data_IF_125145261958
#
_entry.id   IF_125145261958
#
_cell.length_a   1.000
_cell.length_b   1.000
_cell.length_c   1.000
_cell.angle_alpha   90.00
_cell.angle_beta   90.00
_cell.angle_gamma   90.00
#
_symmetry.space_group_name_H-M   'P 1'
#
loop_
_entity.id
_entity.type
_entity.pdbx_description
1 polymer ?
#
# COMPACT_ATOMS: atom_id res chain seq x y z
N UNK A 1 -2.74 -45.32 -7.26
CA UNK A 1 -2.80 -46.32 -6.28
C UNK A 1 -1.12 -46.58 -5.80
N UNK A 2 -0.78 -45.94 -5.26
CA UNK A 2 0.64 -45.85 -4.48
C UNK A 2 0.64 -45.01 -3.44
N UNK A 3 -0.55 -44.53 -2.46
CA UNK A 3 -0.90 -44.09 -1.56
C UNK A 3 -1.75 -44.39 -0.89
N UNK A 4 -2.46 -46.09 -1.11
CA UNK A 4 -3.39 -46.30 -0.38
C UNK A 4 -3.45 -47.35 0.76
N UNK A 5 -1.93 -47.81 1.47
CA UNK A 5 -1.29 -48.79 1.86
C UNK A 5 -0.71 -48.05 3.16
N UNK A 6 -0.30 -47.00 3.66
CA UNK A 6 0.04 -46.43 5.27
C UNK A 6 -0.64 -46.76 6.00
N UNK A 7 -1.29 -47.88 6.78
CA UNK A 7 -1.55 -48.09 8.04
C UNK A 7 -1.32 -48.42 8.79
N UNK A 8 -0.82 -47.04 10.15
CA UNK A 8 -0.82 -47.28 11.78
C UNK A 8 -0.58 -45.74 12.35
N UNK A 9 -1.45 -45.38 13.11
CA UNK A 9 -1.03 -44.04 13.93
C UNK A 9 -0.29 -43.25 14.25
N UNK A 10 -0.78 -42.69 12.09
CA UNK A 10 0.14 -41.06 12.32
C UNK A 10 -1.54 -40.24 12.20
N UNK A 11 -1.20 -39.07 12.53
CA UNK A 11 -1.89 -37.80 11.65
C UNK A 11 -1.90 -37.54 10.35
N UNK A 12 -2.54 -38.08 9.93
CA UNK A 12 -2.59 -37.79 8.29
C UNK A 12 -2.81 -36.02 7.95
N UNK A 13 -2.06 -36.12 7.57
CA UNK A 13 -2.37 -34.33 6.96
C UNK A 13 -2.93 -34.76 5.95
N UNK A 14 -4.08 -33.52 5.92
CA UNK A 14 -5.18 -33.91 4.46
C UNK A 14 -4.65 -33.07 3.40
N UNK A 15 -5.02 -33.11 2.31
CA UNK A 15 -4.55 -32.15 1.08
C UNK A 15 -4.67 -30.69 1.29
N UNK A 16 -5.61 -30.12 1.58
CA UNK A 16 -5.91 -28.87 2.44
C UNK A 16 -5.19 -28.89 3.45
N UNK A 17 -4.63 -29.11 4.60
CA UNK A 17 -3.97 -29.00 5.30
C UNK A 17 -2.31 -28.77 4.99
N UNK A 18 -2.24 -29.43 4.02
CA UNK A 18 -0.96 -29.12 3.23
C UNK A 18 -0.80 -27.84 2.54
N UNK A 19 -1.62 -27.94 1.87
CA UNK A 19 -1.88 -26.21 1.04
C UNK A 19 -1.80 -24.98 2.60
N UNK A 20 -2.67 -24.66 3.50
CA UNK A 20 -2.27 -24.09 4.74
C UNK A 20 -0.92 -24.19 5.04
N UNK A 21 -0.58 -25.23 5.34
CA UNK A 21 1.21 -25.36 6.00
C UNK A 21 1.40 -24.45 5.13
N UNK A 22 2.09 -24.89 3.67
CA UNK A 22 2.56 -23.78 2.22
C UNK A 22 2.28 -22.41 2.47
N UNK A 23 1.28 -22.43 3.03
CA UNK A 23 0.90 -20.94 2.84
C UNK A 23 1.24 -19.90 4.56
N UNK A 24 1.13 -20.82 5.37
CA UNK A 24 1.93 -20.78 6.94
C UNK A 24 3.30 -20.19 6.44
N UNK A 25 3.66 -21.14 6.09
CA UNK A 25 5.19 -21.35 5.52
C UNK A 25 5.57 -20.18 4.76
N UNK A 26 5.02 -19.89 3.78
CA UNK A 26 5.29 -18.58 3.08
C UNK A 26 5.20 -17.49 3.65
N UNK A 27 4.36 -17.13 4.22
CA UNK A 27 4.05 -16.13 5.31
C UNK A 27 5.00 -15.79 6.45
N UNK A 28 5.69 -16.92 6.90
CA UNK A 28 6.21 -17.07 8.06
C UNK A 28 7.49 -16.64 7.53
N UNK A 29 8.19 -17.08 6.36
CA UNK A 29 9.46 -16.69 5.16
C UNK A 29 9.21 -15.11 5.24
N UNK A 30 8.23 -14.63 4.44
CA UNK A 30 8.09 -13.56 4.17
C UNK A 30 8.19 -12.36 5.80
N UNK A 31 7.54 -12.75 6.48
CA UNK A 31 8.31 -11.99 7.72
C UNK A 31 9.10 -12.24 8.32
N UNK A 32 9.69 -13.13 8.33
CA UNK A 32 11.12 -13.49 8.67
C UNK A 32 12.19 -12.43 8.46
N UNK A 33 12.29 -12.19 7.36
CA UNK A 33 12.90 -11.30 6.11
C UNK A 33 13.91 -11.52 6.02
N UNK A 34 14.44 -12.91 6.41
CA UNK A 34 15.58 -13.43 6.17
C UNK A 34 15.86 -14.01 4.86
N UNK A 35 14.57 -14.06 3.92
CA UNK A 35 14.34 -14.27 2.44
C UNK A 35 13.83 -13.12 2.11
N UNK A 36 14.15 -12.28 0.58
CA UNK A 36 13.18 -11.44 -0.05
C UNK A 36 11.82 -12.14 -0.32
N UNK A 37 10.75 -11.34 0.33
CA UNK A 37 9.45 -11.16 0.36
C UNK A 37 9.15 -12.21 -1.43
N UNK A 38 9.13 -11.45 -2.72
CA UNK A 38 8.79 -12.31 -3.27
C UNK A 38 9.20 -13.35 -3.70
N UNK A 39 10.73 -13.60 -3.70
CA UNK A 39 10.82 -15.17 -3.60
C UNK A 39 10.04 -16.01 -2.70
N UNK A 40 9.85 -15.53 -1.46
CA UNK A 40 9.21 -16.31 -0.40
C UNK A 40 7.95 -16.85 -1.22
N UNK A 41 7.03 -16.30 -1.53
CA UNK A 41 5.85 -16.11 -2.31
C UNK A 41 5.73 -16.61 -3.71
N UNK A 42 6.93 -16.85 -4.19
CA UNK A 42 7.26 -17.78 -5.50
C UNK A 42 7.73 -19.10 -5.06
N UNK A 43 8.26 -19.28 -4.02
CA UNK A 43 8.70 -20.66 -3.27
C UNK A 43 7.44 -21.30 -2.74
N UNK A 44 6.29 -20.32 -2.20
CA UNK A 44 4.90 -21.02 -1.96
C UNK A 44 3.88 -21.35 -3.02
N UNK A 45 3.93 -20.68 -3.96
CA UNK A 45 3.23 -20.93 -5.31
C UNK A 45 3.58 -22.24 -6.14
N UNK A 46 5.07 -21.86 -6.34
CA UNK A 46 5.66 -23.62 -6.55
C UNK A 46 5.21 -24.69 -5.98
N UNK A 47 5.13 -24.60 -4.52
CA UNK A 47 4.43 -25.41 -3.94
C UNK A 47 3.46 -26.15 -3.89
N UNK A 48 2.38 -24.68 -3.49
CA UNK A 48 0.88 -24.90 -4.43
C UNK A 48 0.47 -25.86 -5.74
N UNK A 49 1.47 -25.50 -6.18
CA UNK A 49 1.51 -26.11 -8.01
C UNK A 49 2.09 -27.23 -7.68
N UNK A 50 2.59 -27.77 -6.80
CA UNK A 50 2.91 -29.59 -6.88
C UNK A 50 2.43 -29.93 -6.42
N UNK A 51 1.70 -29.12 -4.97
CA UNK A 51 0.78 -29.82 -3.82
C UNK A 51 -0.56 -30.45 -4.68
N UNK A 52 -0.91 -29.35 -5.51
CA UNK A 52 -2.52 -28.90 -6.23
C UNK A 52 -2.29 -30.09 -7.27
N UNK A 53 -1.49 -30.41 -8.15
CA UNK A 53 -1.20 -31.48 -9.14
C UNK A 53 -1.09 -32.66 -8.65
N UNK A 54 -0.44 -32.95 -7.48
CA UNK A 54 -0.53 -34.63 -6.69
C UNK A 54 -1.66 -34.72 -6.25
N UNK A 55 -2.63 -33.82 -5.32
CA UNK A 55 -3.00 -34.38 -4.47
C UNK A 55 -4.65 -34.20 -5.34
N UNK A 56 -4.68 -33.70 -6.49
CA UNK A 56 -6.10 -32.39 -6.98
C UNK A 56 -6.77 -32.24 -6.03
N UNK A 57 -6.49 -31.17 -5.06
CA UNK A 57 -7.31 -30.63 -4.13
C UNK A 57 -7.92 -29.38 -4.64
N UNK A 58 -7.47 -28.70 -5.30
CA UNK A 58 -8.51 -27.50 -6.00
C UNK A 58 -9.73 -28.42 -6.83
N UNK A 59 -10.68 -27.47 -6.99
CA UNK A 59 -11.72 -27.36 -7.77
C UNK A 59 -11.71 -27.45 -9.03
N UNK A 60 -11.19 -27.40 -9.68
CA UNK A 60 -11.10 -27.21 -11.37
C UNK A 60 -12.42 -27.00 -11.96
N UNK A 61 -12.55 -25.74 -12.72
CA UNK A 61 -13.83 -25.73 -13.22
C UNK A 61 -13.66 -26.65 -14.75
N UNK A 62 -14.46 -27.69 -15.35
CA UNK A 62 -13.92 -28.79 -15.95
C UNK A 62 -13.50 -28.55 -17.66
N UNK A 63 -13.18 -27.49 -17.70
CA UNK A 63 -12.24 -26.78 -19.12
C UNK A 63 -11.02 -26.39 -18.45
N UNK A 64 -10.44 -25.93 -17.47
CA UNK A 64 -8.67 -25.01 -16.88
C UNK A 64 -8.19 -26.31 -16.84
N UNK A 65 -7.34 -25.78 -16.75
CA UNK A 65 -5.48 -26.50 -16.21
C UNK A 65 -5.27 -25.71 -14.84
N UNK A 66 -5.01 -26.34 -13.53
CA UNK A 66 -4.63 -25.73 -12.48
C UNK A 66 -3.38 -24.35 -12.89
N UNK A 67 -2.68 -24.33 -13.59
CA UNK A 67 -1.75 -23.76 -14.31
C UNK A 67 -2.88 -22.11 -14.73
N UNK A 68 -3.57 -22.32 -15.54
CA UNK A 68 -4.48 -21.21 -15.83
C UNK A 68 -5.50 -20.90 -14.54
N UNK A 69 -5.58 -21.95 -13.77
CA UNK A 69 -6.86 -21.11 -12.86
C UNK A 69 -5.96 -20.44 -11.82
N UNK A 70 -4.58 -20.99 -11.23
CA UNK A 70 -3.43 -19.86 -10.19
C UNK A 70 -3.82 -18.79 -11.44
N UNK A 71 -3.61 -18.67 -12.16
CA UNK A 71 -3.06 -17.38 -13.02
C UNK A 71 -4.21 -16.41 -13.16
N UNK A 72 -5.37 -16.91 -12.84
CA UNK A 72 -6.86 -16.72 -12.79
C UNK A 72 -6.71 -15.72 -11.62
N UNK A 73 -6.61 -16.54 -10.64
CA UNK A 73 -6.16 -16.04 -9.21
C UNK A 73 -5.40 -14.77 -9.15
N UNK A 74 -4.63 -14.11 -10.00
CA UNK A 74 -3.97 -13.15 -10.02
C UNK A 74 -4.70 -12.00 -10.41
N UNK A 75 -5.12 -10.88 -10.02
CA UNK A 75 -6.22 -9.51 -10.22
C UNK A 75 -5.04 -8.27 -11.03
N UNK A 76 -4.95 -8.76 -12.19
CA UNK A 76 -4.49 -8.54 -13.59
C UNK A 76 -4.91 -6.47 -13.29
N UNK A 77 -6.31 -5.90 -12.73
CA UNK A 77 -6.41 -4.59 -12.52
C UNK A 77 -5.57 -4.18 -11.20
N UNK A 78 -5.18 -4.50 -10.61
CA UNK A 78 -4.56 -4.06 -9.38
C UNK A 78 -2.49 -3.96 -10.06
N UNK A 79 -2.66 -4.98 -10.59
CA UNK A 79 -0.94 -5.17 -11.27
C UNK A 79 -1.20 -4.15 -12.56
N UNK A 80 -1.60 -4.00 -13.27
CA UNK A 80 -1.97 -2.88 -14.17
C UNK A 80 -2.24 -1.60 -13.69
N UNK A 81 -2.81 -1.01 -12.58
CA UNK A 81 -3.48 0.06 -11.94
C UNK A 81 -1.64 0.51 -11.09
N UNK A 82 -1.14 -0.52 -10.58
CA UNK A 82 0.40 0.14 -10.31
C UNK A 82 1.26 0.37 -10.55
N UNK A 83 1.50 -0.67 -11.85
CA UNK A 83 2.45 -0.87 -12.93
C UNK A 83 2.57 1.13 -13.48
N UNK A 84 0.98 1.35 -14.20
CA UNK A 84 0.97 2.60 -14.51
C UNK A 84 1.15 3.28 -13.81
N UNK A 85 1.07 4.08 -12.69
CA UNK A 85 1.52 4.69 -11.50
C UNK A 85 2.65 4.78 -10.97
N UNK A 86 3.81 3.31 -11.06
CA UNK A 86 4.71 3.50 -11.21
C UNK A 86 5.64 3.96 -12.00
N UNK A 87 5.11 4.19 -13.27
CA UNK A 87 5.83 4.85 -14.58
C UNK A 87 6.03 6.13 -14.43
N UNK A 88 4.53 6.38 -13.83
CA UNK A 88 4.79 7.91 -13.37
C UNK A 88 5.82 8.77 -12.51
N UNK A 89 5.43 7.51 -11.53
CA UNK A 89 6.65 8.15 -10.42
C UNK A 89 8.35 7.95 -11.20
N UNK A 90 8.77 7.03 -11.62
CA UNK A 90 9.84 6.65 -12.23
C UNK A 90 10.13 8.07 -13.25
N UNK A 91 9.28 8.16 -13.94
CA UNK A 91 9.64 10.07 -15.32
C UNK A 91 9.41 10.62 -13.98
N UNK A 92 8.78 11.22 -13.13
CA UNK A 92 9.22 12.35 -12.61
C UNK A 92 10.56 12.21 -11.46
N UNK A 93 10.63 10.81 -10.90
CA UNK A 93 12.41 10.99 -10.77
C UNK A 93 13.06 11.55 -11.47
N UNK A 94 12.91 10.90 -12.42
CA UNK A 94 13.47 11.19 -13.70
C UNK A 94 14.29 12.58 -14.12
N UNK A 95 13.10 13.56 -14.00
CA UNK A 95 12.81 15.11 -14.41
C UNK A 95 13.42 15.66 -12.88
N UNK A 96 14.16 15.05 -12.01
CA UNK A 96 14.34 15.53 -10.37
C UNK A 96 13.13 16.62 -10.35
N UNK A 97 11.99 15.58 -10.42
CA UNK A 97 10.67 16.35 -9.41
C UNK A 97 10.87 16.36 -7.69
N UNK A 98 11.43 15.30 -7.53
CA UNK A 98 11.33 15.09 -6.20
C UNK A 98 12.36 16.15 -5.36
N UNK A 99 13.91 15.87 -5.65
CA UNK A 99 14.51 16.88 -5.12
C UNK A 99 14.51 18.10 -5.50
N UNK A 100 13.44 18.65 -6.54
CA UNK A 100 13.12 20.11 -6.39
C UNK A 100 11.88 20.59 -5.46
N UNK A 101 11.25 19.37 -4.64
CA UNK A 101 10.06 19.54 -3.72
C UNK A 101 10.54 19.57 -2.59
N UNK A 102 11.92 18.37 -2.40
CA UNK A 102 12.80 18.65 -1.00
C UNK A 102 13.30 19.97 -0.70
N UNK A 103 13.65 20.45 -1.49
CA UNK A 103 14.42 22.25 -1.95
C UNK A 103 13.30 23.09 -1.64
N UNK A 104 12.38 23.16 -2.12
CA UNK A 104 11.24 23.79 -1.68
C UNK A 104 10.99 23.56 -0.31
N UNK A 105 10.78 22.67 0.14
CA UNK A 105 10.11 22.24 1.37
C UNK A 105 11.20 22.89 2.49
N UNK A 106 12.42 22.21 2.15
CA UNK A 106 13.09 23.20 2.91
C UNK A 106 13.37 24.98 3.11
N UNK A 107 12.91 25.43 1.91
CA UNK A 107 13.31 26.53 1.64
C UNK A 107 11.90 27.71 2.56
N UNK A 108 10.93 26.86 2.05
CA UNK A 108 9.61 27.15 2.94
C UNK A 108 9.56 27.25 4.27
N UNK A 109 10.21 26.09 4.89
CA UNK A 109 10.70 25.98 6.57
C UNK A 109 10.86 26.90 7.15
N UNK A 110 12.60 27.77 6.12
CA UNK A 110 13.21 28.81 6.73
C UNK A 110 14.57 28.13 8.07
N UNK A 111 14.82 27.06 7.39
CA UNK A 111 15.40 25.97 8.33
C UNK A 111 14.47 25.55 9.86
N UNK A 112 13.04 26.00 10.35
CA UNK A 112 12.25 25.42 10.96
C UNK A 112 12.34 23.49 10.81
N UNK A 113 12.80 23.02 12.00
CA UNK A 113 12.88 21.63 11.68
C UNK A 113 11.76 20.94 11.63
N UNK A 114 10.73 21.57 12.36
CA UNK A 114 9.31 20.95 12.70
C UNK A 114 8.25 21.34 11.10
N UNK A 115 8.82 22.62 10.62
CA UNK A 115 8.17 23.11 9.19
C UNK A 115 8.50 21.98 8.17
N UNK A 116 9.69 21.66 8.01
CA UNK A 116 10.46 20.84 7.15
C UNK A 116 9.51 19.32 7.55
N UNK A 117 9.28 18.65 8.35
CA UNK A 117 8.07 17.70 9.07
C UNK A 117 6.99 17.93 8.16
N UNK A 118 6.16 18.86 8.70
CA UNK A 118 5.57 19.57 8.44
C UNK A 118 5.32 19.43 6.41
N UNK A 119 5.87 20.18 6.05
CA UNK A 119 6.16 20.33 4.87
C UNK A 119 6.49 18.89 3.97
N UNK A 120 7.46 18.15 4.24
CA UNK A 120 7.77 16.96 3.64
C UNK A 120 6.64 15.75 3.48
N UNK A 121 6.38 15.92 5.31
CA UNK A 121 4.94 14.81 5.01
C UNK A 121 3.43 14.94 4.99
N UNK A 122 3.08 16.47 4.54
CA UNK A 122 1.95 16.56 4.11
C UNK A 122 2.34 16.73 2.14
N UNK A 123 3.53 16.75 1.42
CA UNK A 123 3.60 16.31 0.13
C UNK A 123 3.91 14.82 -0.09
N UNK A 124 4.31 14.13 1.16
CA UNK A 124 4.47 12.99 0.49
C UNK A 124 2.98 11.96 0.81
N UNK A 125 2.30 12.49 1.93
CA UNK A 125 0.59 12.21 1.88
C UNK A 125 -0.07 12.89 0.14
N UNK A 126 0.40 13.73 0.04
CA UNK A 126 -0.55 14.12 -1.31
C UNK A 126 -0.15 13.53 -2.58
N UNK A 127 1.23 13.23 -2.26
CA UNK A 127 1.52 12.41 -3.99
C UNK A 127 0.92 10.82 -3.40
N UNK A 128 1.01 10.17 -2.09
CA UNK A 128 0.45 9.22 -1.96
C UNK A 128 -1.39 9.05 -1.90
N UNK A 129 -1.80 10.27 -2.22
CA UNK A 129 -3.03 10.11 -2.66
C UNK A 129 -3.41 9.56 -4.36
N UNK A 130 -2.06 9.61 -5.01
CA UNK A 130 -2.23 9.31 -6.45
C UNK A 130 -1.38 7.98 -7.00
N UNK A 131 0.34 8.31 -6.23
CA UNK A 131 0.62 7.37 -6.63
C UNK A 131 1.06 6.46 -5.46
N UNK A 132 1.51 4.76 -5.44
CA UNK A 132 1.98 4.53 -4.22
C UNK A 132 2.39 4.83 -2.87
N UNK A 133 2.43 4.57 -1.48
CA UNK A 133 3.33 4.73 -0.61
C UNK A 133 4.57 4.26 -0.95
N UNK A 134 4.88 2.66 -1.30
CA UNK A 134 6.21 2.45 -1.34
C UNK A 134 6.74 3.31 -2.63
N UNK A 135 6.43 3.40 -3.64
CA UNK A 135 7.41 4.30 -4.84
C UNK A 135 7.25 5.74 -3.99
N UNK A 136 6.23 6.35 -3.45
CA UNK A 136 6.37 7.49 -3.01
C UNK A 136 7.82 7.85 -1.68
N UNK A 137 8.03 6.88 -1.14
CA UNK A 137 8.71 6.41 -0.22
C UNK A 137 10.76 6.52 -0.90
N UNK A 138 10.46 5.79 -1.18
CA UNK A 138 11.74 5.02 -2.25
C UNK A 138 12.24 6.33 -3.02
N UNK A 139 11.54 7.24 -3.61
CA UNK A 139 12.05 8.14 -4.14
C UNK A 139 12.50 9.53 -2.99
N UNK A 140 11.28 9.75 -2.20
CA UNK A 140 11.68 11.17 -1.26
C UNK A 140 12.17 10.82 -0.04
N UNK A 141 12.14 9.91 0.73
CA UNK A 141 13.17 9.30 1.39
C UNK A 141 14.49 9.54 1.35
N UNK A 142 15.29 8.93 0.19
CA UNK A 142 16.70 9.62 0.20
C UNK A 142 17.13 10.96 0.14
N UNK A 143 16.05 11.32 -0.75
CA UNK A 143 16.38 12.93 -1.22
C UNK A 143 16.20 13.56 0.90
N UNK A 144 15.07 13.66 0.95
CA UNK A 144 14.92 13.43 2.70
C UNK A 144 15.99 13.38 3.50
N UNK A 145 16.87 12.61 3.51
CA UNK A 145 17.82 11.90 4.26
C UNK A 145 19.22 12.35 3.96
N UNK A 146 19.35 13.19 2.55
CA UNK A 146 20.44 13.93 2.04
C UNK A 146 19.93 15.10 2.50
N UNK A 147 19.19 15.91 2.73
CA UNK A 147 18.87 17.05 2.85
C UNK A 147 19.27 17.19 4.90
N UNK A 148 18.86 16.12 5.58
CA UNK A 148 18.70 16.08 6.46
C UNK A 148 20.55 16.41 6.94
N UNK A 149 21.04 16.05 6.18
CA UNK A 149 22.72 15.42 6.55
C UNK A 149 23.33 16.82 6.07
N UNK A 150 22.92 17.59 4.78
CA UNK A 150 23.53 18.94 5.00
C UNK A 150 22.95 20.06 5.18
N UNK A 151 22.02 19.60 6.30
CA UNK A 151 21.17 20.79 7.46
C UNK A 151 21.73 20.21 8.57
N UNK A 152 22.78 19.33 9.16
CA UNK A 152 23.33 18.78 10.08
C UNK A 152 21.94 18.09 11.13
N UNK A 153 20.58 17.94 10.48
CA UNK A 153 19.83 17.60 12.00
C UNK A 153 19.35 16.16 11.89
N UNK A 154 19.25 15.83 12.86
CA UNK A 154 18.83 13.79 13.08
C UNK A 154 17.56 13.84 11.73
N UNK A 155 17.65 12.90 10.85
CA UNK A 155 16.85 12.46 10.16
C UNK A 155 15.02 11.57 10.26
N UNK A 156 15.88 11.35 11.56
CA UNK A 156 14.43 10.60 12.17
C UNK A 156 13.27 10.53 12.11
N UNK A 157 13.11 12.15 12.42
CA UNK A 157 11.69 12.41 12.65
C UNK A 157 10.99 13.07 11.42
N UNK A 158 11.10 13.72 10.22
CA UNK A 158 10.80 13.76 8.98
C UNK A 158 10.85 12.41 8.17
N UNK A 159 11.86 11.26 8.25
CA UNK A 159 11.87 10.33 7.37
C UNK A 159 10.84 9.22 8.25
N UNK A 160 10.29 9.35 9.16
CA UNK A 160 8.91 8.66 10.21
C UNK A 160 7.92 9.19 9.61
N UNK A 161 8.13 10.71 10.19
CA UNK A 161 6.51 11.16 9.03
C UNK A 161 6.20 11.07 8.10
N UNK A 162 7.20 10.94 7.05
CA UNK A 162 6.97 10.82 5.58
C UNK A 162 6.29 9.80 5.66
N UNK A 163 7.19 8.61 6.28
CA UNK A 163 6.20 6.61 6.22
C UNK A 163 4.90 6.81 6.63
N UNK A 164 4.79 7.30 7.91
CA UNK A 164 3.41 7.41 8.69
C UNK A 164 2.16 8.20 8.01
N UNK A 165 2.44 9.44 7.60
CA UNK A 165 1.97 10.41 6.83
C UNK A 165 1.65 9.82 5.34
N UNK A 166 2.49 8.71 5.04
CA UNK A 166 2.57 8.56 3.73
C UNK A 166 0.87 6.99 3.72
N UNK A 167 1.44 6.51 4.68
CA UNK A 167 0.39 5.19 5.23
C UNK A 167 -0.75 5.51 5.54
N UNK A 168 -0.99 6.96 6.32
CA UNK A 168 -2.02 7.23 6.66
C UNK A 168 -2.79 8.25 5.57
N UNK A 169 -2.75 8.77 4.71
CA UNK A 169 -3.08 9.36 3.53
C UNK A 169 -3.58 8.76 2.68
N UNK A 170 -2.27 7.12 2.25
CA UNK A 170 -2.87 6.04 1.36
C UNK A 170 -4.37 5.61 1.62
N UNK A 171 -4.92 5.64 2.84
CA UNK A 171 -6.08 5.14 3.59
C UNK A 171 -6.99 5.78 2.96
N UNK A 172 -6.91 7.23 2.60
CA UNK A 172 -7.74 8.18 1.97
C UNK A 172 -8.11 7.96 0.25
N UNK A 173 -7.43 6.91 -0.66
CA UNK A 173 -7.12 6.99 -1.78
C UNK A 173 -7.48 5.57 -2.15
N UNK A 174 -8.04 5.06 -3.09
CA UNK A 174 -7.99 4.20 -3.62
C UNK A 174 -6.45 3.56 -4.37
N UNK A 175 -6.04 4.47 -4.99
CA UNK A 175 -4.30 4.14 -5.56
C UNK A 175 -3.24 4.20 -4.16
N UNK A 176 -3.59 4.78 -3.63
CA UNK A 176 -2.37 5.54 -2.27
C UNK A 176 -1.54 4.62 -1.90
N UNK A 177 -2.34 2.83 -1.39
CA UNK A 177 -1.95 1.99 -0.83
C UNK A 177 -2.53 0.52 -1.44
N UNK A 178 -1.73 -0.52 -1.96
CA UNK A 178 -1.85 -1.40 -2.45
C UNK A 178 -3.39 -2.29 -1.76
N UNK A 179 -3.48 -2.14 -0.64
CA UNK A 179 -4.54 -2.82 0.35
C UNK A 179 -6.26 -2.58 -0.12
N UNK A 180 -6.10 -0.63 -0.48
CA UNK A 180 -7.22 -0.47 -0.83
C UNK A 180 -7.39 -0.84 -2.34
N UNK A 181 -6.23 -0.85 -3.69
CA UNK A 181 -6.31 -1.45 -4.63
C UNK A 181 -7.46 -2.54 -4.45
N UNK A 182 -6.71 -3.67 -3.96
CA UNK A 182 -7.32 -5.17 -3.66
C UNK A 182 -8.92 -4.86 -3.22
N UNK A 183 -8.88 -4.37 -2.36
CA UNK A 183 -10.17 -4.52 -1.85
C UNK A 183 -11.15 -3.61 -2.69
N UNK A 184 -10.66 -2.57 -3.54
CA UNK A 184 -11.82 -1.68 -4.41
C UNK A 184 -11.77 -2.68 -5.24
N UNK A 185 -11.10 -3.37 -5.81
CA UNK A 185 -10.84 -4.46 -7.04
C UNK A 185 -12.17 -5.79 -7.16
N UNK A 186 -11.93 -6.36 -5.52
CA UNK A 186 -12.86 -7.20 -4.86
C UNK A 186 -14.03 -6.75 -5.03
N UNK A 187 -14.29 -5.77 -4.47
CA UNK A 187 -15.78 -5.04 -4.31
C UNK A 187 -16.41 -4.75 -5.60
N UNK A 188 -15.96 -4.43 -6.44
CA UNK A 188 -16.22 -3.99 -7.69
C UNK A 188 -16.72 -5.31 -8.55
N UNK A 189 -15.88 -6.28 -8.16
CA UNK A 189 -16.52 -7.86 -8.41
C UNK A 189 -17.53 -8.41 -8.26
N UNK A 190 -17.96 -8.51 -6.91
CA UNK A 190 -19.21 -8.26 -6.09
C UNK A 190 -19.85 -7.21 -6.54
N UNK A 191 -20.32 -6.61 -7.01
CA UNK A 191 -20.82 -5.41 -7.58
C UNK A 191 -21.28 -4.32 -6.60
N UNK A 192 -20.05 -4.23 -5.05
CA UNK A 192 -20.80 -2.83 -4.31
C UNK A 192 -20.27 -1.61 -4.64
N UNK A 193 -21.17 -0.73 -4.40
CA UNK A 193 -21.50 0.58 -4.93
C UNK A 193 -20.43 1.17 -4.06
N UNK A 194 -19.54 2.20 -4.36
CA UNK A 194 -18.53 3.04 -4.16
C UNK A 194 -17.22 3.18 -3.43
N UNK A 195 -16.61 1.56 -4.35
CA UNK A 195 -15.46 1.43 -4.06
C UNK A 195 -14.66 1.84 -4.95
N UNK A 196 -15.15 2.88 -5.62
CA UNK A 196 -14.11 4.03 -6.78
C UNK A 196 -12.89 4.86 -6.44
N UNK A 197 -12.29 5.16 -7.11
CA UNK A 197 -11.79 6.51 -6.79
C UNK A 197 -12.66 7.49 -6.00
N UNK A 198 -13.45 8.08 -6.41
CA UNK A 198 -14.48 9.21 -5.85
C UNK A 198 -14.84 8.92 -4.32
N UNK A 199 -15.27 7.50 -4.47
CA UNK A 199 -15.75 6.91 -3.41
C UNK A 199 -14.95 6.53 -1.97
N UNK A 200 -13.47 6.38 -1.82
CA UNK A 200 -12.52 6.11 -0.74
C UNK A 200 -12.32 7.68 -0.38
N UNK A 201 -12.21 8.55 -1.29
CA UNK A 201 -12.21 9.90 -0.95
C UNK A 201 -13.24 10.47 -0.35
N UNK A 202 -14.35 10.42 -0.59
CA UNK A 202 -15.94 10.58 0.15
C UNK A 202 -15.96 9.80 1.36
N UNK A 203 -15.46 8.48 1.40
CA UNK A 203 -15.71 8.00 2.34
C UNK A 203 -14.65 7.90 3.40
N UNK A 204 -13.29 8.11 2.86
CA UNK A 204 -12.09 8.00 4.30
C UNK A 204 -11.20 9.40 3.99
N UNK A 205 -11.94 10.52 3.08
CA UNK A 205 -10.51 11.51 3.17
C UNK A 205 -10.72 12.35 4.29
N UNK A 206 -12.18 12.80 4.60
CA UNK A 206 -12.27 13.28 5.97
C UNK A 206 -11.80 12.67 6.99
N UNK A 207 -11.88 10.99 7.41
CA UNK A 207 -11.30 10.70 8.51
C UNK A 207 -9.89 11.00 8.55
N UNK A 208 -9.22 10.64 7.37
CA UNK A 208 -8.24 10.55 6.97
C UNK A 208 -7.40 11.94 7.48
N UNK A 209 -8.27 13.09 7.08
CA UNK A 209 -7.89 14.59 7.32
C UNK A 209 -7.46 14.64 8.79
N UNK A 210 -8.69 13.89 9.66
CA UNK A 210 -8.63 14.16 11.22
C UNK A 210 -7.18 12.87 11.60
N UNK A 211 -7.31 11.91 11.19
CA UNK A 211 -6.38 11.25 11.72
C UNK A 211 -4.18 11.57 10.96
N UNK A 212 -4.45 12.27 10.21
CA UNK A 212 -3.25 13.32 9.79
C UNK A 212 -3.30 14.29 10.91
N UNK A 213 -4.45 14.71 10.95
CA UNK A 213 -4.07 16.24 12.41
C UNK A 213 -3.83 15.32 13.28
N UNK A 214 -3.87 14.54 14.13
CA UNK A 214 -3.71 13.67 15.12
C UNK A 214 -2.60 13.12 14.97
N UNK A 215 -2.17 12.81 14.10
CA UNK A 215 -0.96 12.57 13.96
C UNK A 215 0.54 13.29 13.60
N UNK A 216 0.24 14.49 13.25
CA UNK A 216 0.72 15.67 13.35
C UNK A 216 0.80 16.58 14.82
N UNK A 217 -0.37 16.20 15.83
CA UNK A 217 -0.48 16.93 16.76
C UNK A 217 0.44 15.78 18.06
N UNK A 218 0.40 14.30 17.73
CA UNK A 218 1.61 13.91 18.37
C UNK A 218 2.74 13.93 18.54
N UNK A 219 2.99 13.74 16.94
CA UNK A 219 4.66 14.08 16.64
C UNK A 219 4.98 15.25 17.24
N UNK A 220 4.29 16.50 16.94
CA UNK A 220 4.97 17.23 17.43
C UNK A 220 5.40 17.42 19.03
N UNK A 221 4.43 17.37 20.16
CA UNK A 221 4.51 16.46 21.23
C UNK A 221 5.48 16.06 21.63
N UNK A 222 5.83 14.62 20.69
CA UNK A 222 6.74 13.32 20.98
C UNK A 222 8.33 14.20 20.43
N UNK A 223 8.28 14.65 19.44
CA UNK A 223 9.40 15.47 19.04
C UNK A 223 9.74 16.86 19.46
N UNK A 224 8.76 17.77 20.60
CA UNK A 224 9.26 18.80 21.06
C UNK A 224 10.59 18.99 21.51
N UNK A 225 11.79 18.60 21.82
CA UNK A 225 12.87 18.80 22.33
C UNK A 225 14.00 18.89 20.79
N UNK A 226 13.32 17.80 20.06
CA UNK A 226 14.40 17.77 18.50
C UNK A 226 13.84 18.94 17.93
N UNK A 227 13.06 19.55 17.63
CA UNK A 227 12.36 20.74 17.07
C UNK A 227 12.68 21.82 17.42
N UNK A 228 13.35 21.80 19.01
CA UNK A 228 14.11 23.08 18.92
C UNK A 228 15.55 23.51 18.80
N UNK A 229 15.99 22.09 18.22
CA UNK A 229 17.35 22.33 17.61
C UNK A 229 17.56 23.17 15.61
N UNK A 230 17.54 24.10 15.88
CA UNK A 230 17.58 25.07 14.55
C UNK A 230 19.23 24.39 14.16
N UNK A 231 19.09 24.64 12.61
CA UNK A 231 20.57 23.76 11.97
C UNK A 231 21.10 25.58 12.19
N UNK A 232 22.87 25.53 11.89
CA UNK A 232 23.45 26.40 12.39
C UNK A 232 24.03 27.14 10.51
N UNK A 233 23.49 26.42 10.09
CA UNK A 233 24.18 26.98 8.56
C UNK A 233 23.10 26.97 7.50
N UNK A 234 22.00 27.36 7.81
CA UNK A 234 20.98 27.65 6.51
C UNK A 234 21.04 28.42 5.60
N UNK A 235 21.59 29.79 6.00
CA UNK A 235 22.11 30.43 4.49
C UNK A 235 22.17 29.81 3.26
N UNK A 236 23.47 28.75 2.92
CA UNK A 236 23.58 28.21 1.89
C UNK A 236 22.54 27.61 1.67
N UNK A 237 21.73 26.71 2.03
CA UNK A 237 20.68 26.20 1.16
C UNK A 237 19.08 26.65 0.72
N UNK A 238 19.02 28.07 1.59
CA UNK A 238 18.15 29.15 1.44
C UNK A 238 18.54 29.76 -0.32
N UNK A 239 20.00 29.97 -0.39
CA UNK A 239 20.61 30.65 -1.87
C UNK A 239 20.36 29.45 -3.11
N UNK A 240 20.32 28.03 -2.91
CA UNK A 240 20.20 27.22 -3.74
C UNK A 240 18.71 27.79 -4.54
N UNK A 241 18.75 27.18 -5.66
CA UNK A 241 17.52 27.60 -6.66
C UNK A 241 17.50 26.27 -6.82
N UNK A 242 16.12 26.17 -6.54
CA UNK A 242 14.96 24.71 -6.30
C UNK A 242 14.96 23.93 -7.87
N UNK A 243 15.09 24.87 -8.91
CA UNK A 243 14.49 24.53 -10.77
C UNK A 243 16.37 24.30 -10.92
N UNK A 244 17.50 24.15 -10.31
CA UNK A 244 19.07 23.34 -10.74
C UNK A 244 18.68 22.05 -10.63
N UNK A 245 17.85 21.90 -9.43
CA UNK A 245 17.56 19.82 -9.32
C UNK A 245 16.41 19.64 -10.37
N UNK A 246 16.26 20.32 -11.31
CA UNK A 246 15.00 19.58 -12.85
C UNK A 246 15.87 19.65 -13.78
N UNK A 247 16.58 18.54 -13.71
CA UNK A 247 17.00 18.04 -15.54
C UNK A 247 16.35 18.33 -16.59
N UNK A 248 15.17 18.11 -16.72
CA UNK A 248 13.93 18.42 -17.84
C UNK A 248 12.87 19.07 -16.90
N UNK A 249 12.71 20.30 -17.20
CA UNK A 249 11.61 20.79 -17.12
C UNK A 249 10.02 20.77 -17.55
N UNK A 250 10.17 20.62 -18.81
CA UNK A 250 9.50 20.16 -20.30
C UNK A 250 8.39 18.69 -19.87
N UNK A 251 9.55 17.86 -19.84
CA UNK A 251 8.90 16.49 -19.05
C UNK A 251 8.55 16.36 -18.35
N UNK A 252 8.91 16.88 -16.86
CA UNK A 252 8.03 17.10 -15.57
C UNK A 252 7.18 17.66 -16.05
N UNK A 253 6.65 18.98 -16.44
CA UNK A 253 5.98 19.59 -16.63
C UNK A 253 4.49 19.02 -17.61
N UNK A 254 4.93 18.11 -18.68
CA UNK A 254 3.90 17.26 -19.41
C UNK A 254 3.48 15.76 -18.16
N UNK A 255 4.45 15.06 -17.68
CA UNK A 255 4.17 14.36 -17.39
C UNK A 255 3.00 14.79 -15.67
N UNK A 256 3.53 15.70 -15.51
CA UNK A 256 2.21 16.31 -14.22
C UNK A 256 1.30 16.49 -14.57
N UNK A 257 1.19 17.01 -16.34
CA UNK A 257 -0.17 17.69 -16.82
C UNK A 257 -0.99 16.69 -16.82
N UNK A 258 -0.38 15.24 -17.83
CA UNK A 258 -0.52 14.20 -17.84
C UNK A 258 -1.08 13.21 -16.54
N UNK A 259 -0.12 13.00 -15.99
CA UNK A 259 -0.85 12.69 -14.23
C UNK A 259 -2.43 13.30 -13.80
N UNK A 260 -2.43 14.44 -13.95
CA UNK A 260 -3.21 15.53 -13.91
C UNK A 260 -5.01 14.96 -14.27
N UNK A 261 -4.24 14.95 -15.84
CA UNK A 261 -5.51 14.79 -16.58
C UNK A 261 -6.28 12.43 -16.12
N UNK A 262 -5.18 11.87 -15.69
CA UNK A 262 -4.84 10.18 -15.55
C UNK A 262 -5.81 10.78 -14.21
N UNK A 263 -5.48 11.08 -13.31
CA UNK A 263 -6.45 11.38 -12.33
C UNK A 263 -8.18 12.06 -11.80
N UNK A 264 -8.21 13.42 -13.28
CA UNK A 264 -9.28 13.86 -13.06
C UNK A 264 -10.20 12.15 -14.14
N UNK A 265 -9.62 11.59 -15.05
CA UNK A 265 -10.00 10.64 -15.61
C UNK A 265 -10.60 9.51 -14.46
N UNK A 266 -9.70 9.50 -13.39
CA UNK A 266 -10.04 8.32 -12.58
C UNK A 266 -11.84 8.54 -11.29
N UNK A 267 -11.34 10.18 -11.32
CA UNK A 267 -12.30 10.87 -11.06
C UNK A 267 -14.24 10.41 -11.66
N UNK A 268 -13.79 10.76 -13.10
CA UNK A 268 -14.58 11.07 -14.21
C UNK A 268 -15.32 9.32 -14.82
N UNK A 269 -14.31 8.55 -14.37
CA UNK A 269 -14.56 7.26 -14.77
C UNK A 269 -16.10 6.65 -14.50
N UNK A 270 -16.95 6.69 -13.90
CA UNK A 270 -18.43 6.22 -13.75
C UNK A 270 -19.11 7.34 -14.67
N UNK A 271 -18.89 8.50 -14.67
CA UNK A 271 -19.43 9.65 -15.94
C UNK A 271 -19.04 9.48 -17.37
N UNK A 272 -18.02 8.82 -17.56
CA UNK A 272 -17.33 7.80 -18.81
C UNK A 272 -18.35 6.77 -18.97
N UNK A 273 -17.83 5.70 -18.07
CA UNK A 273 -18.79 4.52 -18.84
C UNK A 273 -20.48 4.82 -19.01
N UNK A 274 -21.32 5.45 -17.97
CA UNK A 274 -22.49 6.52 -18.64
C UNK A 274 -23.10 7.07 -20.10
N UNK A 275 -21.91 7.93 -20.32
CA UNK A 275 -21.60 8.58 -21.33
C UNK A 275 -21.27 7.87 -22.52
N UNK A 276 -20.52 6.99 -22.80
CA UNK A 276 -20.16 5.67 -23.71
C UNK A 276 -20.71 4.76 -23.72
N UNK A 277 -21.21 4.40 -23.13
CA UNK A 277 -21.74 2.71 -22.72
C UNK A 277 -20.88 1.80 -22.77
N UNK A 278 -19.52 2.06 -22.42
CA UNK A 278 -18.77 0.49 -22.09
C UNK A 278 -17.59 1.46 -20.61
N UNK A 279 -17.49 0.41 -19.92
CA UNK A 279 -17.09 0.29 -18.46
C UNK A 279 -15.10 0.58 -18.74
N UNK A 280 -15.11 1.53 -18.18
CA UNK A 280 -13.32 1.95 -18.40
C UNK A 280 -12.86 1.71 -17.49
N UNK A 281 -12.42 0.47 -16.91
CA UNK A 281 -11.52 0.46 -15.37
C UNK A 281 -10.25 1.48 -15.28
N UNK A 282 -10.34 1.90 -14.18
CA UNK A 282 -9.06 2.84 -13.68
C UNK A 282 -7.69 1.71 -14.18
N UNK A 283 -7.25 0.86 -13.74
CA UNK A 283 -6.14 0.44 -14.58
C UNK A 283 -5.85 0.01 -15.42
N UNK A 284 -6.80 0.56 -16.95
CA UNK A 284 -7.10 0.76 -18.18
C UNK A 284 -6.67 2.62 -18.62
N UNK A 285 -7.37 3.36 -17.42
CA UNK A 285 -7.17 4.87 -17.28
C UNK A 285 -5.70 4.99 -16.71
N UNK A 286 -5.10 4.38 -16.11
CA UNK A 286 -3.70 4.95 -15.66
C UNK A 286 -2.66 4.32 -16.37
N UNK A 287 -2.62 2.73 -17.34
CA UNK A 287 -2.00 2.42 -18.36
C UNK A 287 -1.80 2.86 -19.32
N UNK A 288 -2.90 3.61 -19.82
CA UNK A 288 -3.24 4.77 -20.98
C UNK A 288 -2.48 5.90 -20.78
N UNK A 289 -2.75 6.47 -19.51
CA UNK A 289 -2.02 7.76 -19.28
C UNK A 289 -0.28 7.27 -18.98
N UNK A 290 0.03 5.84 -18.77
CA UNK A 290 0.97 5.42 -18.63
C UNK A 290 2.41 5.70 -20.24
N UNK A 291 1.04 4.64 -20.81
CA UNK A 291 1.48 5.02 -22.44
C UNK A 291 1.61 6.07 -23.05
N UNK A 292 0.82 6.79 -23.05
CA UNK A 292 0.79 8.22 -23.37
C UNK A 292 2.14 9.16 -22.89
N UNK A 293 2.44 9.44 -21.72
CA UNK A 293 3.64 9.79 -21.31
C UNK A 293 4.79 8.88 -21.95
N UNK A 294 4.75 7.78 -21.83
CA UNK A 294 6.21 7.30 -22.17
C UNK A 294 6.35 7.31 -23.91
N UNK A 295 5.22 7.44 -24.98
CA UNK A 295 4.92 8.19 -25.88
C UNK A 295 5.31 9.51 -26.34
N UNK A 296 5.01 10.31 -25.30
CA UNK A 296 4.89 11.89 -26.02
C UNK A 296 6.58 12.36 -24.85
N UNK A 297 7.18 11.85 -24.26
CA UNK A 297 8.58 12.01 -23.00
C UNK A 297 9.71 11.54 -23.96
N UNK A 298 10.06 12.94 -24.10
CA UNK A 298 11.63 12.87 -25.30
C UNK A 298 12.57 14.09 -24.29
N UNK A 299 13.45 13.36 -24.05
CA UNK A 299 14.57 13.69 -22.97
C UNK A 299 15.32 15.06 -24.00
N UNK A 300 15.26 15.36 -23.33
CA UNK A 300 16.44 16.87 -24.06
C UNK A 300 17.97 16.25 -24.70
N UNK A 301 18.61 15.61 -24.12
CA UNK A 301 19.48 14.90 -24.30
C UNK A 301 20.08 13.65 -25.45
N UNK A 302 20.35 14.16 -26.30
CA UNK A 302 19.98 12.84 -27.46
C UNK A 302 20.46 11.28 -26.96
N UNK A 303 21.66 11.24 -26.36
CA UNK A 303 22.53 10.08 -25.42
C UNK A 303 21.20 9.86 -24.46
N UNK A 304 20.16 9.81 -24.14
CA UNK A 304 19.36 9.59 -22.96
C UNK A 304 18.46 8.98 -23.52
N UNK A 305 18.19 9.43 -24.97
CA UNK A 305 16.81 9.22 -25.95
C UNK A 305 16.68 7.34 -26.02
N UNK A 306 17.84 7.16 -26.29
CA UNK A 306 18.41 5.70 -26.60
C UNK A 306 18.03 4.98 -25.24
N UNK A 307 18.56 5.06 -24.08
CA UNK A 307 18.28 4.55 -22.72
C UNK A 307 17.24 5.00 -22.37
N UNK A 308 16.33 5.82 -22.32
CA UNK A 308 15.71 6.52 -21.55
C UNK A 308 14.42 5.38 -21.00
N UNK A 309 13.82 4.25 -22.20
CA UNK A 309 12.74 3.33 -21.62
C UNK A 309 13.24 2.82 -20.29
N UNK A 310 15.47 2.06 -20.43
CA UNK A 310 15.56 1.50 -19.85
C UNK A 310 15.77 2.06 -18.48
N UNK A 311 16.24 3.26 -18.02
CA UNK A 311 16.28 3.65 -16.67
C UNK A 311 14.55 4.09 -16.32
N UNK A 312 13.65 4.14 -17.02
CA UNK A 312 12.40 4.04 -16.75
C UNK A 312 12.11 2.38 -15.98
N UNK A 313 12.16 1.85 -16.74
CA UNK A 313 12.13 0.05 -16.03
C UNK A 313 12.94 0.01 -15.16
N UNK A 314 14.16 0.62 -15.07
CA UNK A 314 14.66 0.09 -13.44
C UNK A 314 14.57 0.67 -12.52
N UNK A 315 13.79 1.61 -12.80
CA UNK A 315 13.00 2.70 -11.48
C UNK A 315 11.42 2.35 -10.99
N UNK A 316 10.79 1.01 -12.28
CA UNK A 316 9.63 0.90 -11.74
C UNK A 316 10.00 -0.76 -11.01
N UNK A 317 9.55 -0.58 -9.57
CA UNK A 317 9.05 -1.76 -8.62
C UNK A 317 8.95 -3.43 -9.18
N UNK A 318 9.53 -3.58 -10.27
CA UNK A 318 9.04 -5.20 -10.76
C UNK A 318 9.00 -6.09 -9.76
N UNK A 319 9.78 -5.81 -8.39
CA UNK A 319 10.00 -6.51 -7.47
C UNK A 319 8.43 -6.52 -6.54
N UNK A 320 7.54 -5.73 -6.64
CA UNK A 320 6.40 -5.19 -5.94
C UNK A 320 5.58 -6.17 -6.90
N UNK A 321 5.22 -5.82 -8.09
CA UNK A 321 4.66 -6.35 -8.81
C UNK A 321 4.37 -8.12 -9.00
N UNK A 322 5.75 -8.76 -8.92
CA UNK A 322 5.78 -9.67 -9.17
C UNK A 322 5.52 -10.79 -7.20
N UNK A 323 5.61 -9.39 -6.41
CA UNK A 323 5.25 -10.13 -4.92
C UNK A 323 3.43 -10.48 -5.18
N UNK A 324 3.10 -9.12 -5.31
CA UNK A 324 1.65 -8.85 -5.78
C UNK A 324 1.00 -10.61 -6.34
N UNK A 325 1.45 -10.64 -7.45
CA UNK A 325 1.40 -12.15 -8.46
C UNK A 325 1.36 -13.16 -7.26
N UNK A 326 2.50 -13.22 -7.00
CA UNK A 326 2.95 -14.23 -6.11
C UNK A 326 2.12 -14.56 -5.12
N UNK A 327 1.73 -13.70 -4.47
CA UNK A 327 0.19 -13.03 -3.21
C UNK A 327 -0.78 -13.73 -3.26
N UNK A 328 -1.31 -12.86 -4.66
CA UNK A 328 -2.69 -13.35 -5.50
C UNK A 328 -3.09 -15.07 -5.02
N UNK A 329 -1.15 -15.61 -6.02
CA UNK A 329 -2.13 -17.17 -5.95
C UNK A 329 -1.84 -17.74 -4.70
N UNK A 330 -0.95 -17.57 -3.85
CA UNK A 330 -0.93 -18.01 -2.09
C UNK A 330 -2.57 -18.54 -1.56
N UNK A 331 -3.32 -16.56 -1.86
CA UNK A 331 -4.28 -16.52 -0.98
C UNK A 331 -5.61 -17.06 -2.00
N UNK A 332 -5.35 -17.64 -2.99
CA UNK A 332 -6.61 -17.97 -3.53
C UNK A 332 -6.66 -19.62 -3.51
N UNK A 333 -5.30 -19.86 -3.63
CA UNK A 333 -5.27 -21.23 -2.67
C UNK A 333 -5.88 -21.84 -1.76
N UNK A 334 -5.73 -20.79 -0.50
CA UNK A 334 -6.06 -21.17 0.86
C UNK A 334 -7.57 -20.59 0.71
N UNK A 335 -7.99 -19.66 0.14
CA UNK A 335 -9.61 -19.44 -0.06
C UNK A 335 -10.21 -20.56 -0.85
N UNK A 336 -9.83 -21.27 -1.86
CA UNK A 336 -10.52 -22.67 -2.55
C UNK A 336 -10.35 -24.09 -1.44
N UNK A 337 -9.51 -24.12 -0.22
CA UNK A 337 -9.50 -24.93 0.22
C UNK A 337 -10.39 -24.89 1.52
N UNK A 338 -10.76 -23.39 1.05
CA UNK A 338 -11.84 -23.22 2.46
C UNK A 338 -11.88 -22.70 4.27
N UNK A 339 -10.19 -22.86 4.62
CA UNK A 339 -9.77 -22.59 5.63
C UNK A 339 -10.18 -20.80 6.25
N UNK A 340 -10.39 -20.03 5.08
CA UNK A 340 -10.93 -18.77 5.68
C UNK A 340 -12.30 -18.43 6.09
N UNK A 341 -13.45 -19.64 6.39
CA UNK A 341 -14.27 -19.58 6.76
C UNK A 341 -14.01 -19.63 8.45
N UNK A 342 -13.38 -20.24 9.01
CA UNK A 342 -12.94 -20.55 10.58
C UNK A 342 -12.58 -19.13 11.09
N UNK A 343 -11.87 -18.49 10.24
CA UNK A 343 -11.11 -16.86 10.51
C UNK A 343 -12.64 -15.92 10.85
N UNK A 344 -13.72 -16.19 9.29
CA UNK A 344 -15.11 -15.05 9.72
C UNK A 344 -15.80 -15.92 11.06
N UNK A 345 -15.78 -17.27 11.22
CA UNK A 345 -16.69 -17.35 12.50
C UNK A 345 -16.15 -17.10 13.98
N UNK A 346 -14.21 -16.86 14.04
CA UNK A 346 -13.75 -16.25 15.56
C UNK A 346 -13.64 -14.90 15.24
N UNK A 347 -14.11 -13.78 14.58
CA UNK A 347 -14.27 -12.69 13.98
C UNK A 347 -15.58 -12.58 13.98
N UNK A 348 -16.41 -12.83 13.44
CA UNK A 348 -17.87 -12.82 14.08
C UNK A 348 -18.68 -13.11 15.25
N UNK A 349 -17.50 -14.31 15.79
CA UNK A 349 -18.18 -14.54 17.55
C UNK A 349 -17.91 -13.55 18.48
N UNK A 350 -16.39 -12.88 18.00
CA UNK A 350 -16.18 -12.02 18.93
C UNK A 350 -16.97 -10.44 18.79
N UNK A 351 -17.50 -10.29 17.59
CA UNK A 351 -18.30 -8.88 17.59
C UNK A 351 -20.21 -9.16 17.92
N UNK A 352 -20.26 -10.04 18.47
CA UNK A 352 -22.06 -10.41 19.07
C UNK A 352 -22.70 -10.23 18.47
N UNK A 353 -22.48 -10.42 16.58
CA UNK A 353 -23.46 -10.06 15.64
C UNK A 353 -23.91 -9.54 15.54
N UNK A 354 -23.46 -8.06 16.00
CA UNK A 354 -23.72 -6.32 16.03
C UNK A 354 -23.18 -6.12 14.97
N UNK A 355 -23.25 -5.70 13.52
CA UNK A 355 -22.51 -5.15 12.45
C UNK A 355 -22.07 -3.90 13.08
N UNK A 356 -21.82 -2.94 13.53
CA UNK A 356 -21.46 -2.23 13.94
C UNK A 356 -20.30 -2.57 14.82
N UNK A 357 -20.09 -2.93 15.70
CA UNK A 357 -19.38 -3.72 16.18
C UNK A 357 -18.69 -4.55 15.71
N UNK A 358 -18.87 -6.00 14.64
CA UNK A 358 -18.35 -6.22 13.55
C UNK A 358 -17.21 -5.56 13.16
N UNK A 359 -17.66 -4.06 12.13
CA UNK A 359 -16.82 -3.22 11.67
C UNK A 359 -15.59 -3.36 12.46
N UNK A 360 -16.07 -2.41 13.59
CA UNK A 360 -15.01 -2.04 14.95
C UNK A 360 -14.20 -3.16 15.33
N UNK A 361 -14.27 -4.13 15.26
CA UNK A 361 -13.46 -5.68 15.66
C UNK A 361 -12.85 -5.29 14.36
N UNK A 362 -13.47 -5.50 13.03
CA UNK A 362 -12.08 -5.53 11.71
C UNK A 362 -10.99 -4.17 12.06
N UNK A 363 -11.84 -3.40 12.52
CA UNK A 363 -10.90 -2.06 12.59
C UNK A 363 -9.70 -2.18 13.34
N UNK A 364 -9.74 -2.57 15.09
CA UNK A 364 -8.91 -3.10 15.55
C UNK A 364 -7.98 -4.69 15.33
N UNK A 365 -8.45 -5.81 15.02
CA UNK A 365 -8.38 -7.23 14.55
C UNK A 365 -7.16 -6.87 13.52
N UNK A 366 -7.64 -5.94 12.34
CA UNK A 366 -6.68 -5.93 11.35
C UNK A 366 -5.81 -4.63 11.42
N UNK A 367 -5.61 -3.87 12.63
CA UNK A 367 -4.62 -3.05 13.35
C UNK A 367 -3.68 -3.91 13.81
N UNK A 368 -3.74 -4.45 14.53
CA UNK A 368 -3.28 -5.53 15.52
C UNK A 368 -2.47 -6.99 14.87
N UNK A 369 -3.07 -7.06 13.99
CA UNK A 369 -2.51 -8.15 12.57
C UNK A 369 -1.47 -7.39 11.67
N UNK A 370 -1.83 -6.36 11.05
CA UNK A 370 -1.08 -5.20 10.94
C UNK A 370 0.00 -4.62 11.06
N UNK A 371 0.15 -4.72 12.66
CA UNK A 371 1.59 -3.90 13.14
C UNK A 371 2.14 -5.22 13.24
N UNK A 372 2.27 -6.21 13.17
CA UNK A 372 2.77 -7.71 13.04
C UNK A 372 3.74 -8.21 11.48
N UNK A 373 2.27 -7.82 10.50
CA UNK A 373 2.21 -8.68 9.02
C UNK A 373 1.99 -7.33 8.17
N UNK A 374 3.28 -6.87 7.01
CA UNK A 374 2.87 -5.96 5.86
C UNK A 374 1.51 -6.03 6.03
N UNK A 375 0.65 -4.99 5.66
CA UNK A 375 -0.60 -4.63 5.70
C UNK A 375 -1.17 -5.03 3.82
N UNK A 376 -0.62 -5.50 3.17
CA UNK A 376 -1.09 -5.84 1.96
C UNK A 376 -1.24 -7.66 1.74
N UNK A 377 -0.55 -8.38 2.30
CA UNK A 377 -0.19 -10.21 2.80
C UNK A 377 -1.77 -9.99 3.88
N UNK A 378 -1.74 -9.51 4.63
CA UNK A 378 -3.09 -8.97 5.85
C UNK A 378 -4.43 -8.78 5.00
N UNK A 379 -4.04 -8.04 4.21
CA UNK A 379 -5.66 -7.33 3.69
C UNK A 379 -6.26 -8.57 2.65
N UNK A 380 -4.93 -8.80 1.79
CA UNK A 380 -5.28 -10.20 0.96
C UNK A 380 -6.11 -11.41 1.38
N UNK A 381 -5.42 -12.01 2.83
CA UNK A 381 -6.20 -12.96 3.44
C UNK A 381 -7.54 -12.37 4.06
N UNK A 382 -7.90 -11.06 4.46
CA UNK A 382 -9.18 -10.60 4.98
C UNK A 382 -10.36 -10.53 4.05
N UNK A 383 -9.75 -9.86 2.98
CA UNK A 383 -11.03 -9.89 2.10
C UNK A 383 -12.09 -10.70 1.82
N UNK A 384 -11.58 -12.13 1.28
CA UNK A 384 -12.47 -13.22 1.38
C UNK A 384 -12.80 -13.89 2.74
N UNK A 385 -12.06 -13.63 3.75
CA UNK A 385 -12.83 -13.67 5.07
C UNK A 385 -14.11 -13.19 5.24
N UNK A 386 -14.24 -11.35 4.74
CA UNK A 386 -14.94 -10.33 4.75
C UNK A 386 -15.97 -11.13 3.93
N UNK A 387 -15.99 -11.89 3.17
CA UNK A 387 -16.67 -12.35 1.87
C UNK A 387 -17.48 -13.36 2.25
N UNK A 388 -16.82 -14.38 2.95
CA UNK A 388 -17.26 -15.35 3.71
C UNK A 388 -18.30 -15.09 5.12
N UNK A 389 -18.28 -14.07 5.92
CA UNK A 389 -18.89 -13.60 6.48
C UNK A 389 -20.64 -12.73 5.92
N UNK A 390 -20.38 -12.55 4.87
CA UNK A 390 -21.24 -11.69 3.97
C UNK A 390 -22.54 -13.09 3.57
N UNK A 391 -21.58 -13.99 3.17
CA UNK A 391 -22.25 -15.79 2.67
C UNK A 391 -22.91 -16.25 3.85
N UNK A 392 -22.69 -16.33 4.94
CA UNK A 392 -22.10 -17.39 6.19
C UNK A 392 -23.60 -16.73 6.82
N UNK A 393 -23.74 -15.23 7.65
CA UNK A 393 -24.19 -14.97 8.45
C UNK A 393 -25.58 -13.75 7.86
N UNK A 394 -25.22 -13.12 6.55
CA UNK A 394 -26.00 -12.32 5.85
C UNK A 394 -25.50 -10.77 6.19
N UNK A 395 -24.71 -10.48 7.19
CA UNK A 395 -24.04 -9.57 7.31
C UNK A 395 -23.71 -8.23 5.74
N UNK A 396 -23.91 -7.19 6.28
CA UNK A 396 -23.56 -6.04 5.39
C UNK A 396 -21.89 -5.90 5.21
N UNK A 397 -21.40 -6.65 4.06
CA UNK A 397 -19.96 -6.39 4.39
C UNK A 397 -19.19 -5.17 3.70
N UNK A 398 -20.06 -4.40 2.98
CA UNK A 398 -19.23 -2.68 2.90
C UNK A 398 -18.73 -2.01 4.08
N UNK A 399 -19.24 -2.08 4.60
CA UNK A 399 -18.71 -1.24 6.38
C UNK A 399 -17.78 -2.04 6.55
N UNK A 400 -17.65 -3.31 6.35
CA UNK A 400 -16.44 -4.12 6.84
C UNK A 400 -15.20 -3.90 6.05
N UNK A 401 -15.33 -3.57 4.61
CA UNK A 401 -13.88 -3.20 3.61
C UNK A 401 -13.81 -1.72 3.81
N UNK A 402 -14.62 -1.13 4.26
CA UNK A 402 -14.12 0.28 4.90
C UNK A 402 -13.30 0.23 6.18
N UNK A 403 -13.94 -0.78 7.10
CA UNK A 403 -13.26 -1.35 8.39
C UNK A 403 -11.31 -1.65 8.26
N UNK A 404 -11.34 -2.52 7.06
CA UNK A 404 -10.10 -3.11 6.79
C UNK A 404 -9.81 -2.05 6.20
N UNK A 405 -9.88 -1.29 5.04
CA UNK A 405 -9.04 -0.22 4.69
C UNK A 405 -8.24 0.33 6.12
N UNK A 406 -9.16 1.21 7.07
CA UNK A 406 -8.58 2.00 7.98
C UNK A 406 -7.73 1.43 8.93
N UNK A 407 -8.29 0.10 9.32
CA UNK A 407 -7.33 -1.04 10.35
C UNK A 407 -5.92 -1.61 9.51
N UNK A 408 -5.84 -2.12 8.28
CA UNK A 408 -4.92 -2.42 7.96
C UNK A 408 -3.38 -1.17 7.49
N UNK A 409 -4.46 0.09 6.91
CA UNK A 409 -2.99 1.40 7.10
C UNK A 409 -3.26 2.30 7.69
N UNK A 410 -3.60 1.67 8.63
CA UNK A 410 -3.48 2.48 10.39
C UNK A 410 -2.73 1.52 11.16
N UNK A 411 -2.59 0.13 10.75
CA UNK A 411 -2.08 -0.70 11.61
C UNK A 411 -0.78 -0.77 11.07
N UNK A 412 -0.85 -0.75 9.85
CA UNK A 412 0.64 -0.40 9.24
C UNK A 412 2.18 -0.11 9.78
N UNK A 413 1.02 1.18 10.17
CA UNK A 413 2.21 2.34 11.24
C UNK A 413 2.89 1.84 12.69
N UNK A 414 2.37 0.93 13.18
CA UNK A 414 2.92 0.37 14.48
C UNK A 414 4.21 -0.04 14.62
N UNK A 415 4.56 -0.64 13.06
CA UNK A 415 6.09 -1.30 13.39
C UNK A 415 6.54 -1.03 12.00
N UNK A 416 8.19 -1.31 12.05
CA UNK A 416 8.76 -1.52 10.23
C UNK A 416 8.02 -1.97 9.82
N UNK A 417 7.91 -3.41 9.96
CA UNK A 417 7.61 -4.29 9.35
C UNK A 417 5.90 -4.48 8.99
N UNK A 418 5.08 -3.49 9.22
CA UNK A 418 3.49 -3.25 9.45
C UNK A 418 3.67 -3.02 7.88
N UNK A 419 4.34 -2.28 6.74
CA UNK A 419 3.94 -1.98 6.15
C UNK A 419 5.31 -1.74 4.95
N UNK A 420 5.00 -2.14 3.78
CA UNK A 420 6.20 -1.86 3.16
C UNK A 420 7.13 -0.73 2.91
N UNK A 421 6.55 0.39 2.99
CA UNK A 421 6.57 1.96 3.05
C UNK A 421 7.94 1.87 3.76
N UNK A 422 7.41 1.10 5.33
CA UNK A 422 7.87 1.80 6.28
C UNK A 422 8.94 0.22 6.88
N UNK A 423 9.15 -0.19 6.13
CA UNK A 423 10.60 -1.09 6.03
C UNK A 423 11.46 -0.57 4.26
N UNK A 424 10.89 -0.13 3.77
CA UNK A 424 11.75 0.77 3.17
C UNK A 424 12.54 2.02 3.42
N UNK A 425 11.36 2.81 4.09
CA UNK A 425 12.14 4.08 5.19
C UNK A 425 13.43 3.27 6.25
N UNK A 426 13.81 2.63 6.98
CA UNK A 426 14.52 1.88 7.48
C UNK A 426 15.51 1.42 6.74
N UNK A 427 15.35 1.10 5.61
CA UNK A 427 16.69 0.24 4.85
C UNK A 427 17.28 1.52 4.09
N UNK A 428 16.56 2.68 3.83
CA UNK A 428 17.13 3.82 3.49
C UNK A 428 17.78 5.02 4.22
N UNK A 429 17.44 4.80 6.00
CA UNK A 429 17.78 5.36 6.98
C UNK A 429 19.21 4.83 7.12
N UNK A 430 19.67 3.24 6.96
CA UNK A 430 21.14 2.38 7.24
C UNK A 430 21.79 3.42 6.04
N UNK A 431 21.60 3.76 5.28
CA UNK A 431 22.88 4.75 4.42
C UNK A 431 23.44 6.45 5.08
N UNK A 432 22.68 6.53 6.47
CA UNK A 432 22.87 7.96 7.08
C UNK A 432 23.50 7.71 8.08
N UNK A 433 23.69 8.54 9.00
CA UNK A 433 24.85 8.10 10.28
C UNK A 433 23.45 7.73 11.47
N UNK A 434 22.58 7.93 11.29
CA UNK A 434 21.46 7.53 12.68
C UNK A 434 20.50 6.69 11.87
N UNK A 435 20.47 5.43 11.94
CA UNK A 435 19.42 4.05 11.24
C UNK A 435 18.55 4.34 12.26
N UNK A 436 17.21 4.36 11.52
CA UNK A 436 15.87 4.01 12.64
C UNK A 436 16.15 2.52 13.09
N UNK A 437 15.92 2.33 14.23
CA UNK A 437 15.87 1.03 14.95
C UNK A 437 14.22 1.20 15.20
N UNK A 438 13.99 -0.49 15.29
CA UNK A 438 12.73 -0.93 15.64
C UNK A 438 11.89 -0.03 16.65
N UNK A 439 13.08 0.14 17.85
CA UNK A 439 12.45 0.24 18.90
C UNK A 439 12.15 1.97 18.94
N UNK A 440 12.67 2.85 18.15
CA UNK A 440 12.33 4.61 17.53
C UNK A 440 11.42 4.74 17.00
N UNK A 441 11.35 3.69 15.95
CA UNK A 441 9.86 3.45 15.40
C UNK A 441 8.84 3.23 16.09
N UNK A 442 8.72 1.99 16.91
CA UNK A 442 7.52 1.64 17.72
C UNK A 442 7.28 2.44 18.85
N UNK A 443 7.70 3.53 19.21
CA UNK A 443 7.87 4.62 20.33
C UNK A 443 7.16 5.71 19.54
N UNK A 444 6.92 5.68 18.23
CA UNK A 444 5.89 6.85 17.86
C UNK A 444 4.78 6.02 17.41
N UNK A 445 5.37 4.84 15.62
CA UNK A 445 4.34 4.41 15.41
C UNK A 445 3.47 3.76 15.92
N UNK A 446 3.61 3.18 17.05
CA UNK A 446 2.69 2.19 18.03
C UNK A 446 1.61 3.37 18.81
N UNK A 447 1.74 4.22 18.93
CA UNK A 447 0.97 5.76 20.05
C UNK A 447 0.37 6.51 18.30
N UNK A 448 0.47 5.92 17.48
CA UNK A 448 0.14 6.63 16.17
C UNK A 448 -0.97 5.60 15.78
N UNK A 449 -0.46 4.72 15.88
CA UNK A 449 -1.99 3.68 15.47
C UNK A 449 -3.14 3.50 16.46
N UNK A 450 -2.63 3.43 17.31
CA UNK A 450 -4.05 3.47 18.38
C UNK A 450 -4.66 4.37 18.55
N UNK A 451 -3.80 5.88 18.26
CA UNK A 451 -4.76 7.27 17.85
C UNK A 451 -5.34 7.38 16.64
N UNK A 452 -5.02 6.81 15.46
CA UNK A 452 -5.77 6.84 14.61
C UNK A 452 -6.39 5.64 14.05
N UNK A 453 -6.96 4.44 14.90
CA UNK A 453 -7.87 3.73 14.89
C UNK A 453 -9.00 4.08 16.01
N UNK A 454 -8.55 5.00 16.67
CA UNK A 454 -9.69 5.50 17.72
C UNK A 454 -10.39 6.60 17.33
N UNK A 455 -10.01 7.17 15.94
CA UNK A 455 -10.17 8.21 15.34
C UNK A 455 -11.15 7.34 14.17
N UNK A 456 -10.75 6.29 13.96
CA UNK A 456 -11.42 5.22 13.13
C UNK A 456 -12.70 4.58 13.59
N UNK A 457 -12.42 4.84 15.38
CA UNK A 457 -13.51 3.67 15.82
C UNK A 457 -14.67 5.28 15.81
N UNK A 458 -14.29 6.34 16.31
CA UNK A 458 -14.98 7.19 16.57
C UNK A 458 -15.95 7.66 15.24
N UNK A 459 -15.21 7.76 13.81
CA UNK A 459 -15.73 8.08 12.82
C UNK A 459 -16.58 6.69 12.35
N UNK A 460 -16.10 5.83 12.90
CA UNK A 460 -17.53 4.52 12.26
C UNK A 460 -18.66 4.55 13.30
N UNK A 461 -18.45 4.89 14.52
CA UNK A 461 -19.52 5.48 15.49
C UNK A 461 -20.59 6.24 14.76
N UNK A 462 -20.08 7.42 14.44
CA UNK A 462 -20.35 8.94 13.73
C UNK A 462 -21.32 8.42 12.24
N UNK A 463 -20.28 7.91 11.27
CA UNK A 463 -21.04 8.02 10.16
C UNK A 463 -21.08 6.85 9.68
N UNK A 464 -21.68 5.63 10.33
CA UNK A 464 -21.84 4.32 9.59
C UNK A 464 -23.13 4.49 9.04
N UNK A 465 -23.72 5.18 9.22
CA UNK A 465 -25.09 5.75 8.58
C UNK A 465 -24.53 5.99 6.78
N UNK A 466 -23.50 6.57 6.27
CA UNK A 466 -22.94 6.79 5.04
C UNK A 466 -21.98 5.73 4.67
N UNK A 467 -21.49 5.18 5.64
CA UNK A 467 -20.50 4.22 5.26
C UNK A 467 -21.34 2.52 5.14
N UNK A 468 -22.49 2.44 5.02
CA UNK A 468 -23.26 1.10 5.08
C UNK A 468 -24.50 1.37 4.06
N UNK A 469 -24.74 2.94 3.14
CA UNK A 469 -25.16 3.02 1.95
C UNK A 469 -24.52 3.43 1.07
#
# INVERSE_FOLDING_TARGET
MLLESLHHGQIMISAEQLVLLVFIGAFALILSEKLHRTIAAWIGCVFILFIGKITNVFNLASAHSLEEEMLSWVDFHVIGLLMGMMIFAAVLEFCGFFEYVAIKATKLSKGDPWMLVVYLGTFTTIISLFIDNVTAIIIIAPVTLRMCQKLEINPIPPLLAEAILSDTGGVASMVGDPPNVMIAAYANTEGLVGFDFNGFLIHLGILTLLSWVATLGYMRWYYREWRGKKPEHIEHILEEDEWDAVDDPQMMKLTLAVLGLTVVAFSASGMFSDALGFELGIHAISLSGAGLILALARPKEETLREGFLNEIIDKVEWQALLFFAGLFILVGAVEEVGYLTYVAEFVYNISGGDELYLAITIIWVSAGASAIIDNIPFTAAMIPVIAGMGIQYGVNTTPLYWALAMGAGFGGNATPIGSSANVMTVAISERGSHPITTKEWAKVGLPVTVITCFVATIFMLLFHGVLYS
#
